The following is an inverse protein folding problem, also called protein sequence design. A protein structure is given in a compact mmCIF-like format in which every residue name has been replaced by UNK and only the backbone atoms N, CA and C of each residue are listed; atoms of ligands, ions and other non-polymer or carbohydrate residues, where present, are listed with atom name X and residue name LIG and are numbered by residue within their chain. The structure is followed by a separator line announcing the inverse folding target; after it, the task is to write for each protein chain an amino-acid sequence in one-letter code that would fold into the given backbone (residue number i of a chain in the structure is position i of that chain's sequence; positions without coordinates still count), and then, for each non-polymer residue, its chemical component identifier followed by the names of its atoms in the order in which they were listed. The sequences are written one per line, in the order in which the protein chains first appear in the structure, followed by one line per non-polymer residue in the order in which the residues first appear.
data_IF_455007115727
#
_entry.id   IF_455007115727
#
_cell.length_a   1.000
_cell.length_b   1.000
_cell.length_c   1.000
_cell.angle_alpha   90.00
_cell.angle_beta   90.00
_cell.angle_gamma   90.00
#
_symmetry.space_group_name_H-M   'P 1'
#
loop_
_entity.id
_entity.type
_entity.pdbx_description
1 polymer ?
#
# COMPACT_ATOMS: atom_id res chain seq x y z
N UNK A 1 -1.82 0.41 18.25
CA UNK A 1 -2.44 -1.45 18.31
C UNK A 1 -3.70 -1.18 18.17
N UNK A 2 -5.07 -1.44 17.08
CA UNK A 2 -6.20 -0.90 17.01
C UNK A 2 -6.58 -2.76 16.80
N UNK A 3 -7.50 -3.26 17.64
CA UNK A 3 -7.87 -4.35 18.02
C UNK A 3 -9.56 -4.74 17.46
N UNK A 4 -10.14 -4.92 16.80
CA UNK A 4 -11.78 -5.35 16.86
C UNK A 4 -11.66 -6.81 17.36
N UNK A 5 -12.24 -7.30 17.89
CA UNK A 5 -12.68 -8.76 18.74
C UNK A 5 -13.63 -9.40 17.80
N UNK A 6 -13.05 -10.03 17.01
CA UNK A 6 -13.89 -11.08 16.52
C UNK A 6 -13.41 -12.83 16.23
N UNK A 7 -14.58 -13.61 16.38
CA UNK A 7 -14.11 -15.23 16.27
C UNK A 7 -13.30 -15.72 15.35
N UNK A 8 -12.36 -16.76 16.36
CA UNK A 8 -12.15 -18.10 15.28
C UNK A 8 -11.86 -17.81 14.12
N UNK A 9 -11.28 -17.29 13.19
CA UNK A 9 -10.32 -17.41 12.04
C UNK A 9 -9.07 -16.87 11.91
N UNK A 10 -8.32 -17.55 11.17
CA UNK A 10 -6.90 -16.25 10.50
C UNK A 10 -6.87 -15.32 10.88
N UNK A 11 -6.47 -14.71 11.95
CA UNK A 11 -6.36 -13.07 12.04
C UNK A 11 -5.65 -12.79 10.96
N UNK A 12 -6.36 -11.70 10.33
CA UNK A 12 -5.02 -10.37 9.25
C UNK A 12 -4.71 -9.61 9.74
N UNK A 13 -4.02 -8.94 8.86
CA UNK A 13 -3.86 -7.79 9.98
C UNK A 13 -3.10 -6.10 8.70
N UNK A 14 -3.18 -5.21 8.79
CA UNK A 14 -2.34 -4.58 8.32
C UNK A 14 -1.74 -3.57 8.77
N UNK A 15 -0.33 -3.96 7.87
CA UNK A 15 0.94 -2.56 8.50
C UNK A 15 1.20 -1.14 7.73
N UNK A 16 0.82 -0.55 8.23
CA UNK A 16 0.60 1.24 8.13
C UNK A 16 1.32 2.02 8.03
N UNK A 17 1.64 2.62 6.97
CA UNK A 17 2.66 3.83 6.73
C UNK A 17 1.97 4.99 6.54
N UNK A 18 1.76 6.50 7.22
CA UNK A 18 1.11 7.46 7.38
C UNK A 18 1.93 8.11 6.21
N UNK A 19 1.07 9.05 5.43
CA UNK A 19 1.50 9.93 4.72
C UNK A 19 2.05 11.24 5.42
N UNK A 20 2.27 12.46 4.72
CA UNK A 20 2.69 13.82 5.31
C UNK A 20 4.44 14.03 4.67
N UNK A 21 4.63 13.63 2.94
CA UNK A 21 5.58 13.71 2.37
C UNK A 21 7.04 13.29 2.88
N UNK A 22 7.12 12.28 3.82
CA UNK A 22 8.19 11.67 4.98
C UNK A 22 8.60 12.84 5.92
N UNK A 23 8.05 14.21 6.00
CA UNK A 23 8.40 15.05 6.76
C UNK A 23 7.88 16.00 8.24
N UNK A 24 6.22 15.05 7.86
CA UNK A 24 5.62 16.21 9.04
C UNK A 24 4.65 14.36 9.01
N UNK A 25 3.35 14.61 10.23
CA UNK A 25 2.35 13.58 10.61
C UNK A 25 3.15 12.43 11.01
N UNK A 26 2.08 12.02 12.29
CA UNK A 26 2.53 10.52 13.17
C UNK A 26 2.08 9.47 13.52
N UNK A 27 2.07 8.26 13.97
CA UNK A 27 1.16 8.03 14.64
C UNK A 27 0.02 8.27 15.21
N UNK A 28 0.19 9.34 16.37
CA UNK A 28 -0.78 10.25 17.05
C UNK A 28 -1.65 10.56 15.38
N UNK A 29 -1.75 11.91 15.09
CA UNK A 29 -2.25 12.42 14.08
C UNK A 29 -3.15 11.30 12.79
N UNK A 30 -2.92 10.18 12.55
CA UNK A 30 -3.54 9.56 11.57
C UNK A 30 -4.34 8.05 12.61
N UNK A 31 -4.09 8.62 14.13
CA UNK A 31 -4.81 7.95 14.88
C UNK A 31 -6.66 6.80 14.43
N UNK A 32 -7.32 8.47 14.18
CA UNK A 32 -8.53 8.39 13.99
C UNK A 32 -8.68 7.85 12.12
N UNK A 33 -8.01 7.66 11.46
CA UNK A 33 -7.68 7.02 10.33
C UNK A 33 -7.36 5.41 10.42
N UNK A 34 -6.45 4.87 11.48
CA UNK A 34 -6.16 3.92 11.55
C UNK A 34 -7.18 2.53 12.50
N UNK A 35 -7.89 3.97 13.53
CA UNK A 35 -9.12 3.52 14.31
C UNK A 35 -9.95 2.72 12.90
N UNK A 36 -10.48 3.77 11.87
CA UNK A 36 -11.82 3.40 11.22
C UNK A 36 -11.35 2.48 10.02
N UNK A 37 -10.01 2.71 10.06
CA UNK A 37 -9.58 1.58 8.90
C UNK A 37 -9.53 -0.18 9.58
N UNK A 38 -9.15 -0.22 10.83
CA UNK A 38 -9.49 -1.76 11.53
C UNK A 38 -11.26 -1.64 11.35
N UNK A 39 -12.07 -0.61 11.87
CA UNK A 39 -13.46 -1.10 12.07
C UNK A 39 -14.11 -1.05 10.39
N UNK A 40 -13.70 -0.35 9.52
CA UNK A 40 -13.84 -1.03 8.55
C UNK A 40 -13.74 -2.01 7.66
N UNK A 41 -12.34 -2.71 7.89
CA UNK A 41 -11.77 -4.09 7.26
C UNK A 41 -12.06 -5.07 8.19
N UNK A 42 -12.16 -5.28 9.48
CA UNK A 42 -12.37 -5.84 10.63
C UNK A 42 -10.75 -6.50 10.69
N UNK A 43 -9.65 -6.01 10.03
CA UNK A 43 -8.73 -6.04 10.30
C UNK A 43 -7.79 -5.51 11.53
N UNK A 44 -6.87 -6.33 12.54
CA UNK A 44 -5.59 -5.32 12.99
C UNK A 44 -5.12 -4.47 12.08
N UNK A 45 -4.61 -3.16 12.66
CA UNK A 45 -4.02 -2.07 12.05
C UNK A 45 -2.99 -2.23 13.19
N UNK A 46 -1.46 -2.03 12.38
CA UNK A 46 -0.51 -1.71 12.84
C UNK A 46 -0.23 -0.41 12.56
N UNK A 47 0.30 0.67 13.16
CA UNK A 47 0.83 1.96 12.03
C UNK A 47 2.61 1.74 12.89
N UNK A 48 3.10 2.42 12.21
CA UNK A 48 4.55 2.66 12.28
C UNK A 48 4.73 4.60 12.37
N UNK A 49 5.44 4.41 13.60
CA UNK A 49 5.73 5.76 14.03
C UNK A 49 7.72 5.76 12.79
N UNK A 50 7.88 6.23 11.97
CA UNK A 50 8.79 6.22 11.32
C UNK A 50 9.90 7.44 11.18
N UNK A 51 11.04 7.36 11.59
CA UNK A 51 11.82 8.61 12.03
C UNK A 51 11.32 9.06 10.25
N UNK A 52 11.69 10.98 10.76
CA UNK A 52 11.23 11.96 9.63
C UNK A 52 12.14 12.93 8.89
N UNK A 53 12.37 13.14 8.20
CA UNK A 53 12.95 14.22 7.46
C UNK A 53 12.52 15.83 7.24
N UNK A 54 13.30 16.32 7.82
CA UNK A 54 14.72 16.34 7.24
C UNK A 54 15.92 16.07 8.50
N UNK A 55 15.80 15.90 9.35
CA UNK A 55 16.55 15.30 10.59
C UNK A 55 16.95 13.55 10.13
N UNK A 56 16.28 13.09 9.33
CA UNK A 56 16.38 11.49 8.97
C UNK A 56 15.96 11.11 7.34
N UNK A 57 17.11 12.08 6.83
CA UNK A 57 16.53 11.86 5.54
C UNK A 57 16.58 10.27 4.84
N UNK A 58 16.07 10.40 3.58
CA UNK A 58 16.63 9.06 2.90
C UNK A 58 17.70 7.97 3.24
N UNK A 59 17.81 6.61 3.38
CA UNK A 59 16.87 5.65 3.39
C UNK A 59 16.17 5.46 4.88
N UNK A 60 16.48 6.29 6.14
CA UNK A 60 16.39 6.56 7.00
C UNK A 60 14.69 5.66 7.61
N UNK A 61 14.23 6.38 7.25
CA UNK A 61 12.29 6.41 7.34
C UNK A 61 12.19 5.00 6.56
N UNK A 62 12.29 4.63 5.84
CA UNK A 62 12.29 3.74 4.65
C UNK A 62 12.97 2.65 5.81
N UNK A 63 14.28 2.25 6.58
CA UNK A 63 14.64 1.56 6.85
C UNK A 63 13.92 1.03 7.99
N UNK A 64 13.47 2.03 8.99
CA UNK A 64 12.72 1.87 10.06
C UNK A 64 10.72 1.13 9.61
N UNK A 65 10.57 1.53 8.75
CA UNK A 65 9.08 0.56 7.99
C UNK A 65 9.79 -0.68 7.64
N UNK A 66 10.68 -0.98 6.88
CA UNK A 66 11.22 -2.18 6.41
C UNK A 66 11.87 -3.31 7.65
N UNK A 67 12.38 -3.00 8.58
CA UNK A 67 12.28 -3.44 10.19
C UNK A 67 10.95 -3.25 10.31
N UNK A 68 10.04 -2.31 10.46
CA UNK A 68 8.80 -2.89 11.42
C UNK A 68 8.21 -3.88 10.38
N UNK A 69 8.14 -4.14 8.84
CA UNK A 69 7.62 -5.14 8.24
C UNK A 69 8.39 -6.41 8.24
N UNK A 70 9.41 -6.85 8.44
CA UNK A 70 10.33 -7.54 8.66
C UNK A 70 9.80 -8.41 9.90
N UNK A 71 9.57 -7.73 11.32
CA UNK A 71 9.04 -8.22 12.33
C UNK A 71 7.97 -8.94 12.28
N UNK A 72 6.92 -7.85 11.91
CA UNK A 72 5.57 -8.53 11.29
C UNK A 72 5.71 -9.51 10.67
N UNK A 73 6.57 -10.16 9.74
CA UNK A 73 6.10 -11.00 8.34
C UNK A 73 6.68 -11.75 9.58
N UNK A 74 7.68 -11.76 10.23
CA UNK A 74 8.43 -12.56 11.02
C UNK A 74 7.68 -13.62 12.55
N UNK A 75 6.24 -12.41 12.95
CA UNK A 75 5.31 -12.73 13.72
C UNK A 75 6.11 -12.48 15.07
N UNK A 76 7.52 -11.89 14.97
CA UNK A 76 7.68 -10.60 16.00
C UNK A 76 6.94 -10.12 16.73
N UNK A 77 5.62 -9.08 15.96
CA UNK A 77 4.54 -8.05 16.77
C UNK A 77 3.66 -8.81 16.90
N UNK A 78 2.57 -9.68 16.12
CA UNK A 78 1.22 -10.58 16.05
C UNK A 78 2.28 -11.66 15.67
N UNK A 79 2.36 -13.15 16.54
CA UNK A 79 2.78 -14.25 16.33
C UNK A 79 1.39 -15.14 15.55
N UNK A 80 0.08 -14.89 15.63
CA UNK A 80 -1.10 -14.92 15.38
C UNK A 80 -0.91 -14.79 13.87
N UNK A 81 -0.59 -13.97 13.11
CA UNK A 81 -0.85 -13.43 11.61
C UNK A 81 0.69 -13.95 10.49
N UNK A 82 0.20 -14.73 9.66
CA UNK A 82 0.79 -15.01 9.07
C UNK A 82 1.44 -14.88 7.64
N UNK A 83 2.21 -14.35 6.93
CA UNK A 83 2.93 -13.21 6.13
C UNK A 83 1.93 -13.16 4.97
N UNK A 84 1.07 -14.35 4.46
CA UNK A 84 0.07 -14.09 3.91
C UNK A 84 -0.89 -13.52 4.17
N UNK A 85 -1.39 -13.36 5.40
CA UNK A 85 -2.30 -12.82 6.12
C UNK A 85 -1.82 -10.92 6.25
N UNK A 86 -1.03 -10.87 5.85
CA UNK A 86 -0.17 -9.56 6.39
C UNK A 86 -0.53 -8.69 5.05
N UNK A 87 -1.19 -7.14 4.65
CA UNK A 87 -1.56 -6.37 3.96
C UNK A 87 -0.44 -5.05 4.61
N UNK A 88 0.89 -4.93 3.66
CA UNK A 88 1.27 -3.54 3.87
C UNK A 88 0.91 -2.56 3.22
N UNK A 89 0.55 -1.45 3.88
CA UNK A 89 -0.68 -0.43 2.87
C UNK A 89 -0.42 0.84 3.63
N UNK A 90 -0.31 1.82 2.50
CA UNK A 90 0.66 3.81 2.92
C UNK A 90 -0.52 4.57 2.07
N UNK A 91 -0.80 5.82 2.29
CA UNK A 91 -0.71 6.92 1.62
C UNK A 91 0.26 8.09 1.16
N UNK A 92 0.43 8.24 0.10
CA UNK A 92 1.11 9.40 -0.43
C UNK A 92 2.23 8.80 0.26
N UNK A 93 3.41 9.90 0.84
CA UNK A 93 4.74 9.43 1.05
C UNK A 93 4.65 8.13 1.69
N UNK A 94 4.04 7.43 2.34
CA UNK A 94 3.62 6.05 3.19
C UNK A 94 3.22 5.38 1.87
N UNK A 95 2.63 5.44 1.38
CA UNK A 95 2.28 4.59 -0.11
C UNK A 95 3.88 4.45 -0.46
N UNK A 96 4.39 5.17 -0.78
CA UNK A 96 6.01 4.98 -1.32
C UNK A 96 6.83 4.51 -0.33
N UNK A 97 6.37 4.48 0.81
CA UNK A 97 7.20 3.47 1.86
C UNK A 97 6.86 2.31 1.59
N UNK A 98 5.60 1.93 1.24
CA UNK A 98 5.03 0.85 1.01
C UNK A 98 5.49 -0.10 -0.08
N UNK A 99 5.60 0.55 -0.85
CA UNK A 99 5.85 0.04 -2.52
C UNK A 99 7.55 -0.58 -2.07
N UNK A 100 8.07 0.92 -1.48
CA UNK A 100 9.83 0.09 -1.70
C UNK A 100 10.16 -0.29 -0.86
N UNK A 101 9.70 -0.78 0.54
CA UNK A 101 9.36 -1.82 1.71
C UNK A 101 8.97 -3.28 0.87
N UNK A 102 8.11 -3.24 0.23
CA UNK A 102 7.64 -4.53 -0.57
C UNK A 102 8.84 -5.19 -1.62
N UNK A 103 9.43 -3.74 -2.60
CA UNK A 103 10.58 -4.10 -3.12
C UNK A 103 11.56 -4.53 -3.18
N UNK A 104 12.26 -3.52 -1.88
CA UNK A 104 13.46 -4.34 -0.95
C UNK A 104 13.98 -5.53 -0.12
N UNK A 105 12.52 -6.17 0.14
CA UNK A 105 12.02 -7.39 0.78
C UNK A 105 12.36 -8.39 -0.24
N UNK A 106 11.73 -8.51 -1.67
CA UNK A 106 11.94 -9.24 -2.79
C UNK A 106 13.11 -9.28 -3.30
N UNK A 107 14.06 -7.66 -3.42
CA UNK A 107 15.18 -7.87 -3.81
C UNK A 107 16.39 -8.34 -2.84
N UNK A 108 15.85 -8.44 -1.33
CA UNK A 108 16.65 -9.50 -0.59
C UNK A 108 16.20 -11.04 -0.53
N UNK A 109 15.00 -11.27 -0.95
CA UNK A 109 15.14 -12.67 -1.31
C UNK A 109 14.45 -12.91 0.34
N UNK A 110 13.76 -12.04 0.90
CA UNK A 110 13.12 -12.11 2.18
C UNK A 110 11.62 -12.50 2.51
N UNK A 111 11.39 -12.08 3.74
CA UNK A 111 9.33 -12.34 3.21
C UNK A 111 8.79 -10.98 2.99
N UNK A 112 8.02 -11.77 1.72
CA UNK A 112 6.74 -10.81 1.71
C UNK A 112 5.32 -10.86 1.62
N UNK A 113 4.52 -9.46 2.34
CA UNK A 113 3.47 -10.26 2.40
C UNK A 113 2.68 -10.16 1.45
N UNK A 114 1.52 -10.93 1.66
CA UNK A 114 0.63 -11.16 0.95
C UNK A 114 -0.20 -10.37 -0.03
N UNK A 115 -0.32 -8.84 0.61
CA UNK A 115 -0.76 -7.62 -0.43
C UNK A 115 -0.37 -6.89 0.05
N UNK A 116 -0.34 -5.22 -1.10
CA UNK A 116 -0.49 -4.15 -1.04
C UNK A 116 -1.10 -3.36 -1.21
N UNK A 117 -1.44 -2.46 -0.70
CA UNK A 117 -2.66 -0.58 -0.39
C UNK A 117 -1.75 0.16 -0.74
N UNK A 118 -1.41 0.84 -1.96
CA UNK A 118 -1.16 2.23 -2.24
C UNK A 118 -2.16 3.44 -2.31
N UNK A 119 -2.62 4.24 -1.80
CA UNK A 119 -3.37 5.27 -1.83
C UNK A 119 -2.12 6.39 -2.52
N UNK A 120 -2.83 6.91 -3.56
CA UNK A 120 -2.41 8.30 -4.35
C UNK A 120 -0.85 8.07 -3.80
N UNK A 121 -0.01 6.90 -4.44
CA UNK A 121 1.53 6.92 -3.58
C UNK A 121 2.52 7.81 -4.46
N UNK A 122 3.47 8.19 -3.46
CA UNK A 122 4.33 8.98 -4.59
C UNK A 122 5.14 8.35 -4.57
N UNK A 123 5.30 7.73 -6.04
CA UNK A 123 6.34 6.63 -6.66
C UNK A 123 7.60 6.93 -7.77
N UNK A 124 7.64 8.59 -7.77
CA UNK A 124 8.56 9.29 -8.59
C UNK A 124 9.20 10.27 -8.09
N UNK A 125 10.02 10.93 -8.21
CA UNK A 125 11.60 11.37 -8.06
C UNK A 125 11.63 12.80 -8.27
N UNK A 126 10.39 13.28 -9.57
CA UNK A 126 10.68 14.73 -10.42
C UNK A 126 9.12 14.98 -10.78
N UNK A 127 9.16 16.59 -9.76
CA UNK A 127 7.64 17.30 -9.91
C UNK A 127 7.99 18.87 -10.67
N UNK A 128 8.96 18.68 -11.36
CA UNK A 128 9.26 20.16 -11.86
C UNK A 128 8.57 19.87 -13.62
N UNK A 129 8.47 20.96 -14.57
CA UNK A 129 8.56 21.06 -15.23
C UNK A 129 9.30 19.65 -16.45
N UNK A 130 10.66 18.95 -15.95
CA UNK A 130 11.18 17.61 -16.68
C UNK A 130 10.52 16.40 -16.29
N UNK A 131 9.02 16.28 -15.03
CA UNK A 131 8.40 15.33 -14.95
C UNK A 131 8.06 14.44 -16.26
N UNK A 132 8.08 13.49 -16.16
CA UNK A 132 7.22 12.87 -17.55
C UNK A 132 5.54 12.81 -17.44
N UNK A 133 5.29 13.27 -16.25
CA UNK A 133 3.78 12.85 -15.84
C UNK A 133 3.13 13.92 -15.98
N UNK A 134 1.89 14.14 -16.98
CA UNK A 134 1.12 15.06 -17.10
C UNK A 134 0.12 15.41 -15.93
N UNK A 135 -0.22 14.89 -14.96
CA UNK A 135 -0.46 15.17 -13.65
C UNK A 135 0.45 16.52 -12.79
N UNK A 136 1.51 16.44 -13.18
CA UNK A 136 2.39 16.98 -12.59
C UNK A 136 2.18 18.60 -12.98
N UNK A 137 1.95 18.76 -14.30
CA UNK A 137 1.48 19.95 -15.29
C UNK A 137 -0.04 20.60 -14.83
N UNK A 138 -1.02 19.64 -15.14
CA UNK A 138 -2.51 20.16 -14.93
C UNK A 138 -2.81 19.95 -13.40
N UNK A 139 -2.26 19.16 -12.72
CA UNK A 139 -2.68 19.26 -11.63
C UNK A 139 -1.73 19.51 -10.24
N UNK A 140 -0.97 20.62 -10.72
CA UNK A 140 0.60 20.57 -9.87
C UNK A 140 0.25 22.26 -9.58
N UNK A 141 -1.06 23.30 -9.59
CA UNK A 141 -1.46 24.38 -9.46
C UNK A 141 -2.67 24.36 -9.08
N UNK A 142 -3.04 25.23 -7.83
CA UNK A 142 -4.73 25.54 -7.65
C UNK A 142 -5.47 24.05 -6.93
N UNK A 143 -4.82 23.44 -6.56
CA UNK A 143 -4.79 22.26 -5.58
C UNK A 143 -4.33 22.05 -4.42
N UNK A 144 -4.74 21.25 -3.54
CA UNK A 144 -4.40 20.70 -1.83
C UNK A 144 -3.36 20.99 -1.85
N UNK A 145 -2.48 19.68 -2.67
CA UNK A 145 -1.42 19.64 -2.92
C UNK A 145 -1.01 20.19 -4.70
N UNK A 146 0.60 20.52 -4.52
CA UNK A 146 0.71 21.72 -5.65
C UNK A 146 2.38 20.54 -5.95
N UNK A 147 2.99 21.04 -7.17
CA UNK A 147 4.10 20.26 -7.76
C UNK A 147 5.15 21.23 -7.43
N UNK A 148 5.17 22.07 -6.88
CA UNK A 148 6.31 22.77 -6.13
C UNK A 148 6.32 22.39 -4.53
N UNK A 149 5.26 22.34 -3.80
CA UNK A 149 4.91 21.46 -3.23
C UNK A 149 5.52 19.97 -2.51
N UNK A 150 5.79 18.94 -3.39
CA UNK A 150 6.49 17.64 -3.79
C UNK A 150 7.45 17.96 -4.15
N UNK A 151 8.04 19.07 -4.48
CA UNK A 151 9.77 19.18 -5.24
C UNK A 151 10.15 19.49 -3.60
N UNK A 152 9.79 20.73 -2.80
CA UNK A 152 9.95 20.64 -1.77
C UNK A 152 10.29 19.80 -0.71
N UNK A 153 8.96 18.60 -1.05
CA UNK A 153 9.13 17.52 0.29
C UNK A 153 10.44 16.62 -0.03
N UNK A 154 10.81 16.29 -1.96
CA UNK A 154 11.72 15.77 -2.11
C UNK A 154 13.13 16.07 -1.69
N UNK A 155 13.24 17.19 -1.72
CA UNK A 155 14.53 18.13 -1.58
C UNK A 155 14.60 17.99 0.35
N UNK A 156 13.42 17.83 0.45
CA UNK A 156 13.52 17.81 2.54
C UNK A 156 14.05 16.17 2.47
N UNK A 157 13.72 15.53 1.77
CA UNK A 157 13.46 13.49 2.07
C UNK A 157 15.04 13.28 1.38
N UNK A 158 15.39 13.82 0.28
CA UNK A 158 16.98 13.39 -0.44
C UNK A 158 18.15 13.80 0.73
N UNK A 159 19.07 12.89 0.79
CA UNK A 159 20.65 13.51 1.20
C UNK A 159 21.58 13.68 0.12
N UNK A 160 21.24 13.26 -0.57
CA UNK A 160 21.85 13.52 -2.35
C UNK A 160 20.74 13.65 -3.74
N UNK A 161 21.44 14.67 -4.59
CA UNK A 161 20.32 14.33 -6.02
C UNK A 161 20.65 12.86 -6.93
N UNK A 162 21.48 12.29 -6.15
CA UNK A 162 21.69 10.64 -6.65
C UNK A 162 20.62 9.75 -6.04
N UNK A 163 20.00 9.88 -5.25
CA UNK A 163 19.12 9.09 -4.09
C UNK A 163 18.15 9.47 -5.15
N UNK A 164 17.92 10.31 -5.98
CA UNK A 164 16.27 10.30 -6.95
C UNK A 164 16.02 9.06 -8.24
N UNK A 165 17.31 8.28 -8.19
CA UNK A 165 17.42 7.44 -9.31
C UNK A 165 17.25 6.31 -8.50
N UNK A 166 17.45 6.02 -7.44
CA UNK A 166 16.95 4.89 -6.21
C UNK A 166 15.77 4.52 -6.13
N UNK A 167 15.40 3.04 -7.27
CA UNK A 167 14.28 2.50 -7.08
C UNK A 167 13.75 2.32 -5.37
N UNK A 168 14.26 2.73 -4.61
CA UNK A 168 13.63 2.70 -3.32
C UNK A 168 13.09 3.94 -2.80
N UNK A 169 13.82 5.02 -3.50
CA UNK A 169 13.39 5.98 -3.29
C UNK A 169 12.13 6.58 -4.68
N UNK A 170 12.49 5.74 -5.77
CA UNK A 170 11.36 6.24 -6.75
C UNK A 170 10.86 4.98 -7.33
N UNK A 171 9.69 4.10 -6.42
CA UNK A 171 9.60 3.27 -6.95
C UNK A 171 8.97 2.49 -8.58
N UNK A 172 8.90 3.89 -9.30
CA UNK A 172 8.56 3.43 -10.94
C UNK A 172 9.45 3.52 -11.73
N UNK A 173 10.77 3.93 -11.06
CA UNK A 173 12.21 3.46 -11.70
C UNK A 173 12.91 2.07 -11.64
N UNK A 174 12.04 1.35 -11.26
CA UNK A 174 12.47 0.16 -10.55
C UNK A 174 12.65 -0.82 -11.89
N UNK A 175 14.02 -1.39 -12.49
CA UNK A 175 13.58 -1.85 -14.08
C UNK A 175 12.94 -3.07 -13.77
N UNK A 176 12.54 -4.36 -12.55
CA UNK A 176 12.25 -5.21 -12.26
C UNK A 176 10.91 -4.88 -11.31
N UNK A 177 9.98 -5.32 -11.63
CA UNK A 177 8.47 -5.14 -10.26
C UNK A 177 7.84 -6.92 -10.52
N UNK A 178 8.47 -7.68 -10.98
CA UNK A 178 7.74 -9.18 -10.95
C UNK A 178 8.19 -9.35 -9.06
N UNK A 179 7.33 -10.34 -9.34
CA UNK A 179 6.84 -11.30 -7.96
C UNK A 179 7.02 -10.28 -6.69
N UNK A 180 6.25 -9.48 -6.91
CA UNK A 180 5.64 -8.30 -6.16
C UNK A 180 4.23 -8.58 -5.55
N UNK A 181 4.11 -8.76 -4.10
CA UNK A 181 2.39 -8.86 -3.71
C UNK A 181 1.32 -8.26 -4.51
N UNK A 182 0.41 -9.05 -4.33
CA UNK A 182 -1.04 -8.49 -4.97
C UNK A 182 -1.06 -6.93 -4.49
N UNK A 183 -1.52 -6.28 -5.60
CA UNK A 183 -1.45 -4.71 -5.42
C UNK A 183 -2.71 -4.18 -5.76
N UNK A 184 -3.34 -3.25 -4.44
CA UNK A 184 -4.15 -2.10 -4.93
C UNK A 184 -4.07 -1.25 -4.86
N UNK A 185 -3.80 0.05 -6.43
CA UNK A 185 -3.64 1.40 -6.22
C UNK A 185 -5.09 2.16 -6.14
N UNK A 186 -4.87 3.19 -5.48
CA UNK A 186 -6.05 3.94 -5.38
C UNK A 186 -5.39 5.56 -6.13
N UNK A 187 -5.70 6.12 -7.01
CA UNK A 187 -5.40 7.42 -7.52
C UNK A 187 -6.51 8.37 -7.31
N UNK A 188 -5.97 9.77 -6.85
CA UNK A 188 -6.76 10.62 -6.54
C UNK A 188 -6.78 11.67 -8.39
N UNK A 189 -8.54 11.94 -8.72
CA UNK A 189 -8.40 12.42 -10.08
C UNK A 189 -7.56 13.98 -9.76
N UNK A 190 -7.56 15.01 -9.14
CA UNK A 190 -7.37 16.22 -9.16
C UNK A 190 -5.87 16.06 -8.56
N UNK A 191 -4.62 15.52 -8.58
CA UNK A 191 -3.79 14.99 -7.98
C UNK A 191 -2.72 15.10 -8.80
N UNK A 192 -1.14 15.72 -8.81
CA UNK A 192 -0.05 15.48 -9.62
C UNK A 192 0.55 14.15 -9.40
N UNK A 193 0.30 13.60 -8.45
CA UNK A 193 0.89 11.69 -8.17
C UNK A 193 -0.13 11.53 -9.08
N UNK A 194 -1.16 11.17 -9.80
CA UNK A 194 -2.22 10.73 -10.19
C UNK A 194 -1.42 9.67 -11.59
N UNK A 195 -0.74 10.65 -12.29
CA UNK A 195 -0.19 9.87 -13.77
C UNK A 195 0.62 8.80 -13.39
N UNK A 196 1.77 8.50 -12.27
CA UNK A 196 2.91 8.23 -12.00
C UNK A 196 2.16 6.84 -10.98
N UNK A 197 1.42 7.21 -10.10
CA UNK A 197 0.55 6.61 -9.51
C UNK A 197 -0.07 5.34 -10.61
N UNK A 198 -0.70 5.90 -11.53
CA UNK A 198 -1.05 4.84 -12.47
C UNK A 198 -0.27 4.09 -13.50
N UNK A 199 1.22 4.74 -13.81
CA UNK A 199 1.89 4.40 -14.67
C UNK A 199 2.64 3.05 -13.74
N UNK A 200 2.65 3.32 -12.45
CA UNK A 200 3.11 2.08 -11.01
C UNK A 200 2.35 0.87 -11.51
N UNK A 201 1.06 1.32 -11.57
CA UNK A 201 0.47 0.58 -11.40
C UNK A 201 0.43 -0.88 -12.78
N UNK A 202 0.49 0.19 -14.02
CA UNK A 202 0.32 -0.72 -15.30
C UNK A 202 1.76 -1.17 -15.29
N UNK A 203 3.01 -0.71 -14.77
CA UNK A 203 4.12 -1.37 -14.79
C UNK A 203 4.68 -2.56 -14.24
N UNK A 204 3.47 -2.72 -12.69
CA UNK A 204 3.25 -3.94 -12.05
C UNK A 204 2.47 -4.89 -12.63
N UNK A 205 1.35 -4.29 -13.39
CA UNK A 205 0.76 -5.70 -14.04
C UNK A 205 1.26 -6.21 -15.16
N UNK A 206 2.39 -5.76 -15.79
CA UNK A 206 2.76 -5.61 -16.98
C UNK A 206 4.10 -6.54 -16.68
N UNK A 207 4.68 -7.07 -15.69
CA UNK A 207 5.97 -7.68 -14.90
C UNK A 207 4.94 -8.73 -14.53
N UNK A 208 3.85 -8.84 -14.47
CA UNK A 208 2.72 -10.39 -13.94
C UNK A 208 2.32 -10.63 -12.88
N UNK A 209 2.44 -9.37 -11.99
CA UNK A 209 1.66 -9.66 -10.80
C UNK A 209 0.13 -8.84 -10.90
N UNK A 210 -0.37 -9.64 -9.85
CA UNK A 210 -2.13 -9.08 -9.68
C UNK A 210 -2.12 -7.97 -9.01
N UNK A 211 -3.00 -6.72 -10.10
CA UNK A 211 -3.08 -5.59 -9.98
C UNK A 211 -4.49 -5.12 -10.08
N UNK A 212 -5.01 -4.38 -9.30
CA UNK A 212 -6.13 -3.34 -9.18
C UNK A 212 -6.11 -1.96 -9.05
N UNK A 213 -6.48 -1.12 -10.05
CA UNK A 213 -6.11 -0.04 -9.83
C UNK A 213 -7.41 0.56 -9.85
N UNK A 214 -7.53 2.14 -9.14
CA UNK A 214 -9.38 2.56 -9.41
C UNK A 214 -8.67 4.22 -9.17
N UNK A 215 -9.31 5.13 -9.80
CA UNK A 215 -9.04 6.45 -10.03
C UNK A 215 -10.72 7.01 -9.07
N UNK A 216 -10.23 7.44 -8.29
CA UNK A 216 -11.67 8.03 -7.16
C UNK A 216 -12.00 9.72 -8.07
N UNK A 217 -12.82 9.62 -8.44
CA UNK A 217 -13.10 10.39 -9.27
C UNK A 217 -13.54 11.55 -8.04
N UNK A 218 -13.58 13.05 -9.04
CA UNK A 218 -13.38 14.39 -7.96
C UNK A 218 -12.48 14.84 -7.08
N UNK A 219 -12.08 13.38 -6.38
CA UNK A 219 -10.69 13.35 -5.24
C UNK A 219 -9.76 14.09 -5.53
N UNK A 220 -8.95 14.83 -4.79
CA UNK A 220 -7.78 15.80 -4.64
C UNK A 220 -7.00 15.09 -3.54
N UNK A 221 -5.85 15.24 -3.99
CA UNK A 221 -4.63 14.73 -2.80
C UNK A 221 -4.74 15.04 -0.84
N UNK A 222 -4.86 12.98 -0.38
CA UNK A 222 -5.12 13.60 1.30
C UNK A 222 -6.21 13.47 1.78
N UNK A 223 -7.51 12.96 0.50
CA UNK A 223 -8.59 12.57 1.05
C UNK A 223 -8.90 11.65 1.95
N UNK A 224 -8.10 10.64 2.09
CA UNK A 224 -8.08 8.73 2.46
C UNK A 224 -8.13 9.93 4.38
N UNK A 225 -7.10 10.59 4.49
CA UNK A 225 -7.30 11.30 6.27
C UNK A 225 -8.61 12.29 6.12
N UNK A 226 -9.54 12.35 5.35
CA UNK A 226 -10.63 12.82 5.54
C UNK A 226 -11.97 12.26 6.77
N UNK A 227 -12.59 12.69 6.80
CA UNK A 227 -13.45 11.88 7.82
C UNK A 227 -14.14 11.09 7.00
N UNK A 228 -14.62 9.76 7.49
CA UNK A 228 -15.26 8.82 7.35
C UNK A 228 -17.04 8.77 6.39
N UNK A 229 -17.18 9.75 6.60
CA UNK A 229 -18.34 10.30 6.28
C UNK A 229 -18.53 10.55 4.97
N UNK A 230 -16.75 11.13 4.50
CA UNK A 230 -16.84 11.66 3.06
C UNK A 230 -16.68 10.56 2.10
N UNK A 231 -17.43 10.63 0.99
CA UNK A 231 -17.81 9.94 -0.31
C UNK A 231 -16.72 9.21 -0.79
N UNK A 232 -15.49 10.00 -1.14
CA UNK A 232 -14.46 9.40 -1.59
C UNK A 232 -13.41 8.17 -0.59
N UNK A 233 -13.71 8.57 0.68
CA UNK A 233 -13.03 7.48 1.61
C UNK A 233 -14.45 6.46 1.94
N UNK A 234 -15.41 6.22 1.72
CA UNK A 234 -16.25 5.28 1.68
C UNK A 234 -15.89 4.65 0.33
N UNK A 235 -15.95 5.35 -0.54
CA UNK A 235 -15.37 4.78 -2.00
C UNK A 235 -14.44 4.12 -2.16
N UNK A 236 -13.10 4.25 -1.20
CA UNK A 236 -11.75 3.85 -1.25
C UNK A 236 -11.67 2.80 -0.61
N UNK A 237 -12.97 2.43 0.65
CA UNK A 237 -12.80 1.80 1.52
C UNK A 237 -14.09 -0.25 0.98
N UNK A 238 -15.05 0.50 -0.15
CA UNK A 238 -15.30 -0.47 -1.11
C UNK A 238 -14.32 -1.55 -1.58
N UNK A 239 -13.48 -0.72 -2.44
CA UNK A 239 -12.05 -1.08 -3.09
C UNK A 239 -11.20 -1.70 -2.41
N UNK A 240 -11.23 -1.19 -1.27
CA UNK A 240 -10.12 -1.97 -0.43
C UNK A 240 -10.98 -3.21 0.53
N UNK A 241 -12.12 -3.36 0.47
CA UNK A 241 -13.01 -4.23 1.26
C UNK A 241 -12.95 -5.79 0.03
N UNK A 242 -13.12 -5.26 -1.08
CA UNK A 242 -13.58 -5.82 -2.20
C UNK A 242 -11.94 -6.79 -2.48
N UNK A 243 -11.02 -5.93 -2.79
CA UNK A 243 -9.72 -6.59 -3.22
C UNK A 243 -9.61 -7.04 -1.35
N UNK A 244 -9.29 -7.12 -0.66
CA UNK A 244 -9.07 -7.96 0.62
C UNK A 244 -9.59 -9.10 0.48
N UNK A 245 -10.96 -9.13 0.75
CA UNK A 245 -11.29 -10.66 0.57
C UNK A 245 -11.21 -11.29 -0.82
N UNK A 246 -10.83 -11.15 -1.81
CA UNK A 246 -10.98 -12.25 -3.30
C UNK A 246 -10.17 -13.41 -2.45
N UNK A 247 -9.43 -13.26 -2.17
CA UNK A 247 -7.91 -14.45 -1.78
C UNK A 247 -9.57 -15.64 -0.97
N UNK A 248 -10.05 -14.81 -0.10
CA UNK A 248 -11.12 -16.32 0.87
C UNK A 248 -12.50 -16.31 -0.16
N UNK A 249 -12.50 -15.54 -0.54
CA UNK A 249 -13.78 -16.38 -2.03
C UNK A 249 -13.26 -17.33 -3.15
N UNK A 250 -12.04 -17.12 -3.39
CA UNK A 250 -11.18 -18.00 -4.02
C UNK A 250 -10.56 -19.04 -3.30
N UNK A 251 -10.36 -19.06 -2.22
CA UNK A 251 -10.25 -20.18 -1.58
C UNK A 251 -11.02 -21.33 -0.91
N UNK A 252 -12.03 -20.57 -0.78
CA UNK A 252 -13.70 -21.20 -0.24
C UNK A 252 -14.04 -22.00 -1.44
N UNK A 253 -13.89 -21.18 -2.30
CA UNK A 253 -14.45 -21.80 -3.88
C UNK A 253 -13.42 -23.57 -4.49
N UNK A 254 -12.35 -23.23 -3.80
CA UNK A 254 -11.35 -24.24 -4.44
C UNK A 254 -11.49 -25.59 -3.32
N UNK A 255 -11.32 -24.83 -2.31
CA UNK A 255 -11.43 -26.01 -0.97
C UNK A 255 -13.44 -26.94 -1.62
N UNK A 256 -14.07 -26.09 -1.89
CA UNK A 256 -15.62 -26.77 -2.09
C UNK A 256 -15.23 -27.23 -3.12
N UNK A 257 -14.72 -27.20 -4.27
CA UNK A 257 -14.60 -27.82 -5.64
C UNK A 257 -13.71 -29.17 -5.09
N UNK A 258 -12.83 -28.95 -4.32
CA UNK A 258 -11.67 -30.42 -3.60
C UNK A 258 -13.00 -31.05 -2.98
N UNK A 259 -13.70 -30.84 -2.40
CA UNK A 259 -14.54 -31.23 -1.60
C UNK A 259 -15.40 -32.40 -2.58
N UNK A 260 -16.53 -31.21 -3.19
CA UNK A 260 -17.12 -32.08 -4.30
C UNK A 260 -16.38 -33.08 -5.40
N UNK A 261 -14.98 -33.02 -5.33
CA UNK A 261 -14.29 -34.10 -5.84
C UNK A 261 -13.93 -35.49 -5.47
N UNK A 262 -13.54 -35.29 -3.82
CA UNK A 262 -13.51 -36.18 -3.15
C UNK A 262 -14.49 -36.80 -2.78
N UNK A 263 -15.71 -36.29 -2.44
CA UNK A 263 -17.36 -37.03 -2.70
C UNK A 263 -17.79 -38.20 -4.08
N UNK A 264 -17.16 -37.19 -4.97
CA UNK A 264 -17.76 -37.89 -6.30
C UNK A 264 -16.34 -39.33 -6.38
N UNK A 265 -15.47 -39.45 -6.15
CA UNK A 265 -14.24 -40.02 -5.72
C UNK A 265 -15.02 -41.45 -4.77
N UNK A 266 -15.60 -41.33 -4.01
CA UNK A 266 -16.38 -41.96 -3.30
C UNK A 266 -17.17 -42.64 -3.68
N UNK A 267 -18.16 -42.06 -4.14
CA UNK A 267 -19.42 -42.57 -4.82
C UNK A 267 -19.22 -43.71 -5.97
N UNK A 268 -17.63 -43.44 -6.66
CA UNK A 268 -17.31 -44.31 -7.94
C UNK A 268 -16.58 -45.20 -7.53
N UNK A 269 -15.93 -45.19 -6.26
CA UNK A 269 -15.32 -46.59 -5.85
C UNK A 269 -16.34 -47.58 -4.83
N UNK A 270 -17.25 -47.22 -4.52
CA UNK A 270 -18.39 -48.22 -3.88
C UNK A 270 -19.23 -48.72 -4.09
N UNK A 271 -18.82 -48.78 -5.41
CA UNK A 271 -19.99 -49.56 -6.24
C UNK A 271 -19.20 -50.54 -7.04
N UNK A 272 -18.08 -51.36 -6.29
CA UNK A 272 -17.13 -52.79 -7.07
C UNK A 272 -17.50 -54.22 -5.97
#
# INVERSE_FOLDING_TARGET
MYKRQEEHGAKEAILFFHGGGWTTESVETYDRVCARMAQSTGQIVVSVEYRLAPEHRFPTGLEDCYAAAQAMLRGEILPEVTPENVTIMGDSAGGNLAAAVCLMARDKKELLPGKQILIYPAVNSCYTEKSPYKSVKTNGTGYLLTSVKMEDYVILYQRTEEDRKNPYFAPVLAENLQGLPDTLVLTAQYDPLRDEGEDYAKKLKRAGNLVEHHRIKGALHGYFALGIEHLYVQESFQYMNAFLRKEKQQKNADEELENIAAVKKQLTHGKA
#
